data_IF_128958698238
#
_entry.id   IF_128958698238
#
_cell.length_a   1.000
_cell.length_b   1.000
_cell.length_c   1.000
_cell.angle_alpha   90.00
_cell.angle_beta   90.00
_cell.angle_gamma   90.00
#
_symmetry.space_group_name_H-M   'P 1'
#
loop_
_entity.id
_entity.type
_entity.pdbx_description
1 polymer ?
#
# COMPACT_ATOMS: atom_id res chain seq x y z
N UNK A 1 2.54 -13.01 11.61
CA UNK A 1 3.44 -12.28 10.10
C UNK A 1 2.44 -12.05 9.43
N UNK A 2 2.53 -10.64 9.22
CA UNK A 2 1.83 -9.48 9.25
C UNK A 2 2.05 -10.10 7.26
N UNK A 3 0.52 -9.70 6.51
CA UNK A 3 0.64 -9.93 4.85
C UNK A 3 1.39 -8.29 4.66
N UNK A 4 1.68 -7.16 5.26
CA UNK A 4 1.58 -5.86 4.88
C UNK A 4 3.53 -6.00 4.71
N UNK A 5 3.90 -5.14 3.36
CA UNK A 5 5.16 -5.40 3.32
C UNK A 5 6.25 -3.78 4.32
N UNK A 6 7.23 -4.27 4.69
CA UNK A 6 8.00 -3.57 4.96
C UNK A 6 7.43 -3.13 6.50
N UNK A 7 7.57 -1.74 7.20
CA UNK A 7 7.27 -1.36 8.23
C UNK A 7 6.27 -1.31 8.91
N UNK A 8 5.04 -1.56 7.85
CA UNK A 8 3.68 -1.20 8.31
C UNK A 8 3.48 -2.47 8.75
N UNK A 9 4.21 -4.07 7.75
CA UNK A 9 3.95 -5.53 8.65
C UNK A 9 4.54 -5.63 10.06
N UNK A 10 5.47 -5.05 10.61
CA UNK A 10 6.64 -4.90 12.07
C UNK A 10 5.60 -4.45 12.66
N UNK A 11 4.68 -3.37 12.47
CA UNK A 11 3.95 -2.42 12.88
C UNK A 11 2.64 -3.32 13.71
N UNK A 12 1.85 -3.90 12.29
CA UNK A 12 1.16 -5.19 12.37
C UNK A 12 1.22 -6.25 13.14
N UNK A 13 2.85 -6.73 13.37
CA UNK A 13 2.98 -8.04 14.39
C UNK A 13 2.88 -6.94 15.99
N UNK A 14 3.88 -6.01 16.52
CA UNK A 14 3.39 -5.96 17.57
C UNK A 14 2.14 -4.88 17.62
N UNK A 15 1.10 -4.12 17.11
CA UNK A 15 -0.12 -3.37 17.30
C UNK A 15 -1.19 -4.13 16.86
N UNK A 16 -1.11 -4.83 15.67
CA UNK A 16 -2.20 -5.91 15.46
C UNK A 16 -2.21 -4.89 13.81
N UNK A 17 -3.48 -5.89 13.26
CA UNK A 17 -3.76 -5.27 11.69
C UNK A 17 -4.57 -4.18 11.82
N UNK A 18 -5.66 -3.90 12.80
CA UNK A 18 -6.40 -3.06 12.50
C UNK A 18 -5.86 -1.62 12.68
N UNK A 19 -4.46 -1.82 13.60
CA UNK A 19 -3.70 -0.81 14.11
C UNK A 19 -2.92 0.15 13.09
N UNK A 20 -2.11 -0.42 11.90
CA UNK A 20 -1.44 -0.85 11.08
C UNK A 20 -1.92 0.18 10.31
N UNK A 21 -3.61 -0.77 9.51
CA UNK A 21 -4.73 -0.09 8.85
C UNK A 21 -4.92 0.92 9.43
N UNK A 22 -5.44 1.84 10.40
CA UNK A 22 -5.97 2.96 10.81
C UNK A 22 -4.74 3.88 10.56
N UNK A 23 -3.36 3.66 10.90
CA UNK A 23 -2.04 4.66 10.56
C UNK A 23 -2.16 4.95 9.08
N UNK A 24 -2.08 3.98 8.61
CA UNK A 24 -1.97 3.93 7.15
C UNK A 24 -2.90 5.04 6.19
N UNK A 25 -4.34 4.64 6.85
CA UNK A 25 -5.58 5.39 6.32
C UNK A 25 -5.51 6.86 6.92
N UNK A 26 -5.12 6.93 8.11
CA UNK A 26 -4.35 8.26 8.75
C UNK A 26 -3.68 9.10 8.26
N UNK A 27 -2.20 8.78 8.03
CA UNK A 27 -1.09 9.28 8.02
C UNK A 27 -0.14 8.81 7.01
N UNK A 28 -0.49 7.73 6.15
CA UNK A 28 -0.03 7.47 4.77
C UNK A 28 0.80 8.41 4.27
N UNK A 29 1.83 8.26 3.99
CA UNK A 29 2.78 9.47 2.84
C UNK A 29 2.87 10.66 3.51
N UNK A 30 2.80 10.95 4.84
CA UNK A 30 3.11 11.62 5.99
C UNK A 30 3.92 11.61 7.06
N UNK A 31 5.09 12.93 7.19
CA UNK A 31 5.97 12.45 8.21
C UNK A 31 5.25 13.19 9.84
N UNK A 32 5.26 12.05 10.81
CA UNK A 32 4.45 11.89 11.87
C UNK A 32 5.65 11.84 12.94
N UNK A 33 5.88 12.29 14.00
CA UNK A 33 6.39 12.08 15.33
C UNK A 33 5.88 10.79 16.09
N UNK A 34 6.65 9.45 15.80
CA UNK A 34 6.11 8.51 16.97
C UNK A 34 6.54 8.98 18.35
N UNK A 35 5.23 8.78 18.99
CA UNK A 35 5.09 9.30 20.40
C UNK A 35 3.88 7.87 21.64
N UNK A 36 4.57 6.92 21.78
CA UNK A 36 3.80 5.88 23.07
C UNK A 36 2.89 7.14 24.37
N UNK A 37 3.05 8.28 23.76
CA UNK A 37 2.24 8.87 25.36
C UNK A 37 0.90 8.69 25.56
N UNK A 38 0.22 8.64 26.19
CA UNK A 38 -1.16 8.45 26.20
C UNK A 38 -1.64 9.25 25.98
N UNK A 39 -3.35 9.01 25.09
CA UNK A 39 -3.90 10.73 24.31
C UNK A 39 -3.50 11.63 23.12
N UNK A 40 -1.48 11.05 23.16
CA UNK A 40 -0.46 11.87 21.91
C UNK A 40 -1.14 11.52 20.50
N UNK A 41 -0.86 12.15 19.72
CA UNK A 41 -1.13 11.82 18.64
C UNK A 41 -1.98 10.61 17.85
N UNK A 42 -0.67 9.61 18.06
CA UNK A 42 -0.44 8.52 17.56
C UNK A 42 -1.68 7.56 18.71
N UNK A 43 -1.79 7.67 19.73
CA UNK A 43 -3.05 6.74 20.16
C UNK A 43 -3.87 7.65 19.90
N UNK A 44 -4.23 8.79 19.87
CA UNK A 44 -6.00 9.22 19.05
C UNK A 44 -6.29 8.02 17.67
N UNK A 45 -5.44 7.62 16.92
CA UNK A 45 -5.25 6.66 15.86
C UNK A 45 -5.21 5.59 15.79
N UNK A 46 -4.12 4.86 17.35
CA UNK A 46 -4.17 3.29 17.08
C UNK A 46 -4.84 2.49 18.42
N UNK A 47 -5.21 3.85 19.23
CA UNK A 47 -4.93 3.51 20.38
C UNK A 47 -4.03 3.43 21.58
N UNK A 48 -4.05 3.62 23.09
CA UNK A 48 -2.86 4.13 23.70
C UNK A 48 -2.06 3.03 23.88
N UNK A 49 -2.35 1.53 24.24
CA UNK A 49 -1.72 0.28 24.20
C UNK A 49 -1.08 0.06 22.45
N UNK A 50 -1.23 -0.01 21.55
CA UNK A 50 -1.03 0.35 20.17
C UNK A 50 -0.15 1.75 20.08
N UNK A 51 -0.43 2.39 20.44
CA UNK A 51 0.58 3.80 20.28
C UNK A 51 2.43 3.09 21.12
N UNK A 52 1.78 2.53 22.04
CA UNK A 52 2.93 2.30 22.91
C UNK A 52 3.79 1.08 22.62
N UNK A 53 3.31 0.22 22.26
CA UNK A 53 4.21 -1.03 21.02
C UNK A 53 4.94 -0.63 20.16
N UNK A 54 4.12 0.47 19.38
CA UNK A 54 4.75 1.24 17.89
C UNK A 54 6.12 2.28 18.41
N UNK A 55 5.95 2.60 19.56
CA UNK A 55 6.97 3.21 20.01
C UNK A 55 7.50 2.88 20.53
N UNK A 56 7.42 1.58 20.66
CA UNK A 56 9.00 1.16 21.50
C UNK A 56 9.36 0.19 20.07
N UNK A 57 8.92 -0.27 18.93
CA UNK A 57 9.17 -0.95 17.80
C UNK A 57 10.69 0.01 17.22
N UNK A 58 9.75 1.09 16.73
CA UNK A 58 10.47 2.76 16.33
C UNK A 58 11.27 3.67 16.85
N UNK A 59 10.70 3.40 18.38
CA UNK A 59 11.72 4.78 19.06
C UNK A 59 10.70 6.27 18.35
N UNK A 60 10.94 7.24 19.40
CA UNK A 60 10.57 8.10 19.35
C UNK A 60 10.90 9.08 18.82
N UNK A 61 11.15 8.64 16.96
CA UNK A 61 11.41 9.46 16.38
C UNK A 61 10.32 10.02 15.45
N UNK A 62 10.72 11.18 14.37
CA UNK A 62 10.06 11.39 13.28
C UNK A 62 10.28 10.34 12.61
N UNK A 63 9.01 9.59 11.77
CA UNK A 63 8.85 8.78 10.96
C UNK A 63 7.76 9.02 10.15
N UNK A 64 8.11 8.73 8.70
CA UNK A 64 7.68 8.96 7.61
C UNK A 64 6.68 7.52 6.97
N UNK A 65 5.40 7.52 7.64
CA UNK A 65 4.35 6.75 7.76
C UNK A 65 4.28 5.80 6.24
N UNK A 66 4.82 4.77 5.55
CA UNK A 66 4.06 4.11 4.54
C UNK A 66 2.62 4.44 3.88
N UNK A 67 2.77 4.53 2.75
CA UNK A 67 1.09 4.95 2.38
C UNK A 67 0.66 3.18 2.26
N UNK A 68 1.26 2.23 2.21
CA UNK A 68 1.32 1.13 1.47
C UNK A 68 0.48 1.01 -0.35
N UNK A 69 -0.08 0.47 -0.31
CA UNK A 69 -1.07 0.33 -1.66
C UNK A 69 -2.71 0.97 -1.05
N UNK A 70 -2.23 1.50 0.15
CA UNK A 70 -3.76 2.30 0.95
C UNK A 70 -4.76 3.53 -0.11
N UNK A 71 -2.88 4.37 -0.11
CA UNK A 71 -3.48 5.58 -0.86
C UNK A 71 -2.44 5.98 -2.41
N UNK A 72 -2.90 7.03 -2.65
CA UNK A 72 -2.22 7.69 -4.05
C UNK A 72 -2.65 6.85 -5.49
N UNK A 73 -1.61 6.90 -6.67
CA UNK A 73 -2.27 6.46 -7.43
C UNK A 73 -1.90 4.84 -7.67
N UNK A 74 -1.11 4.05 -6.49
CA UNK A 74 -0.85 3.00 -6.54
C UNK A 74 -2.37 2.10 -5.86
N UNK A 75 -2.81 2.63 -5.29
CA UNK A 75 -4.18 2.50 -4.84
C UNK A 75 -5.51 2.40 -5.48
N UNK A 76 -5.72 3.76 -6.12
CA UNK A 76 -6.60 3.34 -7.29
C UNK A 76 -6.51 2.80 -8.26
N UNK A 77 -5.24 2.49 -8.72
CA UNK A 77 -4.80 1.50 -9.67
C UNK A 77 -5.51 0.08 -8.89
N UNK A 78 -4.81 -0.27 -8.04
CA UNK A 78 -5.61 -1.46 -6.88
C UNK A 78 -6.44 -1.77 -6.98
N UNK A 79 -7.70 -0.71 -6.55
CA UNK A 79 -9.01 -0.96 -6.63
C UNK A 79 -9.53 -1.06 -7.71
N UNK A 80 -8.96 -0.12 -9.01
CA UNK A 80 -9.42 -0.43 -10.56
C UNK A 80 -9.91 -1.80 -10.82
N UNK A 81 -8.21 -2.37 -10.89
CA UNK A 81 -8.14 -3.85 -11.10
C UNK A 81 -9.16 -4.75 -10.48
N UNK A 82 -9.02 -4.28 -9.30
CA UNK A 82 -9.90 -5.20 -8.30
C UNK A 82 -12.00 -5.14 -9.21
N UNK A 83 -11.90 -4.11 -9.55
CA UNK A 83 -13.64 -3.80 -9.98
C UNK A 83 -13.30 -4.58 -11.51
N UNK A 84 -12.18 -4.49 -12.23
CA UNK A 84 -12.22 -5.01 -13.39
C UNK A 84 -11.97 -6.48 -13.70
N UNK A 85 -11.81 -7.24 -12.70
CA UNK A 85 -11.63 -8.72 -12.53
C UNK A 85 -13.07 -8.87 -11.62
N UNK A 86 -13.90 -8.47 -11.10
CA UNK A 86 -15.15 -8.08 -11.04
C UNK A 86 -16.73 -7.93 -11.84
N UNK A 87 -15.60 -8.02 -13.68
CA UNK A 87 -16.60 -7.54 -14.88
C UNK A 87 -17.35 -6.04 -14.81
N UNK A 88 -16.66 -5.07 -13.90
CA UNK A 88 -17.25 -3.66 -14.17
C UNK A 88 -17.01 -3.18 -15.58
N UNK A 89 -18.12 -2.48 -16.15
CA UNK A 89 -17.51 -2.03 -16.98
C UNK A 89 -16.01 -0.85 -17.08
N UNK A 90 -15.46 -0.57 -17.97
CA UNK A 90 -14.13 -0.14 -17.67
C UNK A 90 -14.87 1.73 -17.32
N UNK A 91 -15.86 2.02 -17.99
CA UNK A 91 -16.17 3.55 -17.91
C UNK A 91 -16.86 3.74 -16.21
N UNK A 92 -17.71 2.98 -16.03
CA UNK A 92 -17.87 2.79 -14.59
C UNK A 92 -16.69 2.55 -13.69
N UNK A 93 -15.52 1.70 -13.85
CA UNK A 93 -14.59 1.69 -12.65
C UNK A 93 -13.77 3.03 -13.02
N UNK A 94 -13.63 3.99 -13.75
CA UNK A 94 -12.29 4.97 -14.22
C UNK A 94 -13.32 6.39 -13.32
N UNK A 95 -14.79 6.24 -13.28
CA UNK A 95 -15.50 6.89 -12.58
C UNK A 95 -15.14 6.66 -10.97
N UNK A 96 -15.13 5.59 -10.72
CA UNK A 96 -15.48 5.00 -9.04
C UNK A 96 -13.75 5.01 -8.94
N UNK A 97 -13.17 4.96 -9.24
CA UNK A 97 -11.31 5.29 -8.52
C UNK A 97 -10.69 6.35 -9.10
N UNK A 98 -11.92 7.57 -9.48
CA UNK A 98 -10.83 8.80 -10.47
C UNK A 98 -9.66 8.97 -11.35
N UNK A 99 -9.41 8.21 -11.99
CA UNK A 99 -8.94 8.32 -13.11
C UNK A 99 -9.47 7.68 -14.35
N UNK A 100 -8.60 8.44 -15.47
CA UNK A 100 -9.35 8.78 -16.70
C UNK A 100 -8.94 7.18 -17.65
N UNK A 101 -10.04 6.81 -18.21
CA UNK A 101 -10.74 6.01 -18.93
C UNK A 101 -9.17 5.10 -20.01
N UNK A 102 -8.31 6.17 -20.43
CA UNK A 102 -7.13 5.58 -21.25
C UNK A 102 -6.24 4.58 -19.87
N UNK A 103 -5.93 5.17 -18.31
CA UNK A 103 -5.37 4.25 -17.43
C UNK A 103 -6.14 3.10 -17.17
N UNK A 104 -7.35 3.14 -17.21
CA UNK A 104 -8.20 2.06 -17.28
C UNK A 104 -7.79 0.62 -18.15
N UNK A 105 -7.91 1.25 -19.61
CA UNK A 105 -7.75 0.55 -20.83
C UNK A 105 -6.33 -0.08 -20.99
N UNK A 106 -5.01 1.17 -20.37
CA UNK A 106 -3.67 0.23 -20.06
C UNK A 106 -3.82 -0.56 -19.17
N UNK A 107 -4.40 -0.57 -18.26
CA UNK A 107 -4.26 -1.82 -16.94
C UNK A 107 -5.21 -3.04 -17.65
N UNK A 108 -5.93 -2.85 -18.20
CA UNK A 108 -6.37 -4.37 -19.04
C UNK A 108 -5.93 -4.50 -19.75
N UNK A 109 -5.06 -4.22 -20.39
CA UNK A 109 -4.00 -3.98 -21.43
C UNK A 109 -2.93 -4.96 -21.12
N UNK A 110 -2.51 -4.30 -20.16
CA UNK A 110 -1.01 -4.96 -19.34
C UNK A 110 -1.57 -6.71 -18.68
N UNK A 111 -2.78 -6.52 -17.94
CA UNK A 111 -3.29 -7.86 -17.54
C UNK A 111 -3.82 -9.24 -18.61
N UNK A 112 -3.70 -8.77 -20.20
CA UNK A 112 -3.96 -9.25 -21.12
C UNK A 112 -2.74 -10.01 -22.04
N UNK A 113 -1.56 -9.33 -21.20
CA UNK A 113 -0.05 -9.13 -21.52
C UNK A 113 0.76 -9.94 -20.76
N UNK A 114 0.00 -10.23 -19.72
CA UNK A 114 0.86 -11.10 -18.23
C UNK A 114 0.24 -12.30 -18.67
N UNK A 115 0.55 -13.13 -19.43
CA UNK A 115 0.23 -14.72 -19.32
C UNK A 115 1.88 -15.43 -19.44
N UNK A 116 3.17 -14.67 -19.69
CA UNK A 116 4.12 -15.28 -19.34
C UNK A 116 5.16 -14.40 -19.33
N UNK A 117 6.63 -15.08 -18.30
CA UNK A 117 7.70 -14.43 -18.40
C UNK A 117 8.17 -14.26 -19.65
N UNK A 118 8.27 -12.79 -20.39
CA UNK A 118 9.11 -12.33 -21.60
C UNK A 118 10.31 -12.83 -21.47
N UNK A 119 11.15 -14.24 -22.13
CA UNK A 119 11.90 -14.61 -22.13
C UNK A 119 13.14 -13.80 -22.68
N UNK A 120 14.06 -13.07 -22.30
CA UNK A 120 15.39 -12.37 -22.69
C UNK A 120 15.26 -12.55 -24.27
N UNK A 121 15.53 -11.50 -25.19
CA UNK A 121 15.03 -11.28 -26.66
C UNK A 121 16.62 -11.58 -27.25
N UNK A 122 17.95 -11.89 -26.43
CA UNK A 122 18.90 -11.96 -26.76
C UNK A 122 19.46 -12.64 -25.85
N UNK A 123 20.09 -13.82 -26.40
CA UNK A 123 20.86 -15.05 -25.84
C UNK A 123 21.89 -14.29 -27.05
N UNK A 124 23.29 -13.82 -25.98
CA UNK A 124 24.24 -13.75 -26.92
C UNK A 124 25.27 -14.84 -26.84
N UNK A 125 25.70 -15.30 -28.12
CA UNK A 125 26.32 -16.06 -28.40
C UNK A 125 27.97 -15.47 -28.01
N UNK A 126 28.53 -16.04 -26.76
CA UNK A 126 30.02 -15.65 -26.55
C UNK A 126 30.61 -16.86 -27.37
N UNK A 127 31.00 -15.68 -28.34
CA UNK A 127 32.69 -15.70 -29.07
C UNK A 127 33.58 -16.66 -28.03
N UNK A 128 34.02 -17.93 -28.51
CA UNK A 128 35.28 -18.45 -28.50
C UNK A 128 35.84 -18.82 -29.56
#
# INVERSE_FOLDING_TARGET
MSRLPGILGEIADVAGLDAALKLARARGGTAMKISGKPGGALAQIVGDEAARNIADLLGSIEYTIPMANLRGQKARRAKARLLLQQGVPSSKVALAVDVHLRTIERLRQREREDPEPQLPLFDTPETQ
#
